data_IF_246193210888
#
_entry.id   IF_246193210888
#
_cell.length_a   1.000
_cell.length_b   1.000
_cell.length_c   1.000
_cell.angle_alpha   90.00
_cell.angle_beta   90.00
_cell.angle_gamma   90.00
#
_symmetry.space_group_name_H-M   'P 1'
#
loop_
_entity.id
_entity.type
_entity.pdbx_description
1 polymer ?
#
# COMPACT_ATOMS: atom_id res chain seq x y z
N UNK A 1 -4.02 31.96 -60.81
CA UNK A 1 -3.46 32.51 -59.32
C UNK A 1 -3.03 31.62 -58.47
N UNK A 2 -2.33 31.06 -58.55
CA UNK A 2 -1.12 29.85 -57.88
C UNK A 2 -0.61 30.31 -56.83
N UNK A 3 -1.12 29.23 -55.89
CA UNK A 3 -0.19 29.65 -55.03
C UNK A 3 0.08 28.31 -53.73
N UNK A 4 1.24 28.20 -54.26
CA UNK A 4 1.93 26.57 -53.47
C UNK A 4 2.19 26.90 -51.98
N UNK A 5 1.62 25.34 -51.68
CA UNK A 5 2.24 25.04 -49.96
C UNK A 5 2.98 24.03 -49.91
N UNK A 6 4.48 24.82 -49.22
CA UNK A 6 5.53 23.61 -48.98
C UNK A 6 5.48 22.72 -48.29
N UNK A 7 5.45 21.41 -48.65
CA UNK A 7 5.76 20.13 -47.48
C UNK A 7 6.56 20.54 -46.69
N UNK A 8 6.20 20.15 -45.13
CA UNK A 8 7.15 19.81 -44.10
C UNK A 8 7.71 18.34 -44.38
N UNK A 9 8.62 18.16 -44.18
CA UNK A 9 9.68 16.50 -44.55
C UNK A 9 9.19 15.48 -42.98
N UNK A 10 8.77 14.14 -43.52
CA UNK A 10 8.79 13.18 -43.00
C UNK A 10 9.36 12.99 -42.01
N UNK A 11 8.96 13.11 -40.55
CA UNK A 11 9.57 11.70 -39.40
C UNK A 11 9.97 11.09 -39.17
N UNK A 12 10.34 9.59 -40.07
CA UNK A 12 10.03 8.23 -39.53
C UNK A 12 10.77 7.30 -39.91
N UNK A 13 11.96 7.13 -39.12
CA UNK A 13 13.31 6.40 -39.36
C UNK A 13 13.53 6.06 -37.89
N UNK A 14 13.20 4.87 -37.47
CA UNK A 14 13.88 4.29 -35.98
C UNK A 14 15.51 4.36 -35.95
N UNK A 15 15.56 4.51 -34.88
CA UNK A 15 17.04 4.47 -34.43
C UNK A 15 17.44 3.32 -34.34
N UNK A 16 18.42 2.61 -35.31
CA UNK A 16 18.64 0.93 -34.85
C UNK A 16 20.26 0.96 -33.76
N UNK A 17 20.04 0.52 -32.63
CA UNK A 17 20.42 -0.01 -31.57
C UNK A 17 22.17 -0.54 -32.12
N UNK A 18 22.55 0.02 -33.00
CA UNK A 18 24.25 -1.17 -33.63
C UNK A 18 25.24 0.10 -34.43
N UNK A 19 25.01 1.37 -33.24
CA UNK A 19 26.24 2.17 -33.43
C UNK A 19 26.90 3.12 -31.85
N UNK A 20 27.24 2.13 -31.24
CA UNK A 20 28.03 2.69 -30.05
C UNK A 20 29.09 1.16 -29.33
N UNK A 21 29.58 0.35 -29.89
CA UNK A 21 30.60 -0.01 -29.77
C UNK A 21 31.54 -0.12 -30.31
N UNK A 22 32.41 0.79 -30.57
CA UNK A 22 34.15 1.33 -31.29
C UNK A 22 34.35 1.87 -30.16
N UNK A 23 35.56 1.63 -29.44
CA UNK A 23 36.55 2.80 -28.73
C UNK A 23 36.44 2.76 -27.59
N UNK A 24 37.08 1.57 -27.01
CA UNK A 24 39.07 2.25 -26.26
C UNK A 24 39.06 0.66 -25.47
N UNK A 25 40.07 -0.09 -25.67
CA UNK A 25 40.59 -1.19 -25.02
C UNK A 25 41.74 -0.43 -24.14
N UNK A 26 41.79 -0.87 -23.07
CA UNK A 26 43.59 -0.83 -22.22
C UNK A 26 43.26 -0.54 -21.08
N UNK A 27 43.08 -1.32 -19.95
CA UNK A 27 44.00 -1.36 -18.94
C UNK A 27 43.69 -2.58 -17.83
N UNK A 28 43.79 -3.97 -17.88
CA UNK A 28 43.96 -5.13 -16.76
C UNK A 28 44.37 -4.34 -15.52
N UNK A 29 43.15 -4.61 -14.48
CA UNK A 29 44.07 -4.62 -13.31
C UNK A 29 43.66 -5.36 -12.50
N UNK A 30 43.88 -6.45 -12.16
CA UNK A 30 43.69 -7.75 -11.38
C UNK A 30 42.88 -7.44 -10.32
N UNK A 31 41.73 -6.83 -9.62
CA UNK A 31 41.66 -6.73 -7.84
C UNK A 31 41.15 -8.04 -7.51
N UNK A 32 41.77 -8.85 -6.30
CA UNK A 32 41.24 -10.07 -5.73
C UNK A 32 40.25 -9.65 -5.03
N UNK A 33 39.05 -10.82 -5.42
CA UNK A 33 38.11 -10.40 -4.09
C UNK A 33 38.29 -11.47 -2.89
N UNK A 34 38.53 -10.89 -1.89
CA UNK A 34 38.60 -11.14 -0.58
C UNK A 34 37.09 -11.67 -0.27
N UNK A 35 36.69 -12.69 0.33
CA UNK A 35 35.70 -13.09 1.07
C UNK A 35 35.50 -12.34 2.07
N UNK A 36 34.62 -11.78 2.89
CA UNK A 36 34.45 -11.10 3.76
C UNK A 36 33.16 -12.25 4.48
N UNK A 37 33.96 -12.49 5.46
CA UNK A 37 32.76 -13.75 6.76
C UNK A 37 32.15 -12.75 7.04
N UNK A 38 30.68 -13.00 6.74
CA UNK A 38 29.64 -13.04 7.87
C UNK A 38 30.24 -12.44 9.45
N UNK A 39 30.41 -11.54 10.46
CA UNK A 39 30.24 -11.45 11.43
C UNK A 39 29.61 -11.17 12.15
N UNK A 40 28.81 -11.88 12.77
CA UNK A 40 27.81 -11.69 13.86
C UNK A 40 28.12 -10.69 14.88
N UNK A 41 26.69 -9.58 14.35
CA UNK A 41 26.94 -8.59 15.78
C UNK A 41 26.96 -8.98 17.25
N UNK A 42 28.23 -8.55 17.24
CA UNK A 42 28.30 -8.58 18.88
C UNK A 42 27.83 -7.72 19.62
N UNK A 43 27.22 -8.01 21.11
CA UNK A 43 26.87 -7.33 21.88
C UNK A 43 27.01 -5.94 22.43
N UNK A 44 28.60 -5.63 21.37
CA UNK A 44 29.04 -4.81 22.44
C UNK A 44 29.36 -3.65 21.23
N UNK A 45 28.48 -3.71 19.86
CA UNK A 45 28.41 -2.15 19.25
C UNK A 45 27.60 -0.80 19.51
N UNK A 46 28.96 0.08 20.13
CA UNK A 46 28.72 1.58 20.07
C UNK A 46 27.44 2.21 19.32
N UNK A 47 27.01 1.43 18.29
CA UNK A 47 26.25 2.42 17.44
C UNK A 47 25.18 1.66 17.93
N UNK A 48 25.10 0.24 18.15
CA UNK A 48 23.56 -0.50 18.42
C UNK A 48 23.29 0.41 19.77
N UNK A 49 23.91 0.33 20.97
CA UNK A 49 24.02 0.60 22.35
C UNK A 49 23.92 2.63 22.24
N UNK A 50 23.85 3.22 21.55
CA UNK A 50 23.49 4.51 21.49
C UNK A 50 22.54 4.54 20.49
N UNK A 51 21.81 4.02 19.26
CA UNK A 51 20.67 3.59 18.89
C UNK A 51 19.49 3.04 20.13
N UNK A 52 19.43 2.29 21.03
CA UNK A 52 18.71 1.55 21.99
C UNK A 52 18.35 2.98 23.15
N UNK A 53 19.54 3.22 22.89
CA UNK A 53 19.88 5.14 24.14
C UNK A 53 18.77 5.83 23.91
N UNK A 54 18.94 6.15 22.48
CA UNK A 54 17.59 6.93 21.77
C UNK A 54 16.74 6.42 21.73
N UNK A 55 16.55 5.55 21.18
CA UNK A 55 14.75 5.01 21.40
C UNK A 55 14.56 4.76 23.30
N UNK A 56 14.86 4.78 24.07
CA UNK A 56 14.97 4.49 25.44
C UNK A 56 14.74 5.64 26.26
N UNK A 57 15.04 7.18 25.76
CA UNK A 57 14.97 8.23 25.94
C UNK A 57 13.77 9.04 25.22
N UNK A 58 13.53 8.44 24.40
CA UNK A 58 12.42 9.09 23.61
C UNK A 58 10.89 8.08 23.77
N UNK A 59 10.83 7.41 25.03
CA UNK A 59 9.44 6.50 25.49
C UNK A 59 9.15 7.52 26.87
N UNK A 60 9.27 8.57 26.80
CA UNK A 60 8.42 9.35 27.84
C UNK A 60 7.26 10.00 27.38
N UNK A 61 7.43 10.97 25.83
CA UNK A 61 6.62 11.71 25.31
C UNK A 61 5.79 10.85 23.96
N UNK A 62 4.74 10.16 25.27
CA UNK A 62 3.67 9.76 23.71
C UNK A 62 3.42 11.29 22.75
N UNK A 63 3.31 11.52 21.36
CA UNK A 63 3.01 12.17 20.64
C UNK A 63 1.64 12.32 20.63
N UNK A 64 1.46 13.70 20.95
CA UNK A 64 0.08 14.16 20.94
C UNK A 64 -0.37 14.23 19.96
N UNK A 65 -1.41 13.42 19.27
CA UNK A 65 -1.96 13.28 18.07
C UNK A 65 -3.60 14.17 18.51
N UNK A 66 -4.18 15.08 17.58
CA UNK A 66 -5.06 16.03 17.14
C UNK A 66 -6.35 14.99 17.27
N UNK A 67 -6.21 13.17 17.03
CA UNK A 67 -7.06 12.49 17.02
C UNK A 67 -8.15 12.20 16.09
N UNK A 68 -7.99 12.89 15.19
CA UNK A 68 -8.93 13.29 13.85
C UNK A 68 -8.49 12.41 12.48
N UNK A 69 -7.76 11.62 12.74
CA UNK A 69 -7.06 10.52 11.79
C UNK A 69 -6.50 9.83 12.68
N UNK A 70 -7.16 8.57 12.67
CA UNK A 70 -6.84 7.02 13.17
C UNK A 70 -5.45 6.51 12.21
N UNK A 71 -4.17 6.41 13.02
CA UNK A 71 -3.18 5.73 11.97
C UNK A 71 -2.90 4.53 12.35
N UNK A 72 -2.11 4.11 11.42
CA UNK A 72 -1.80 2.64 11.43
C UNK A 72 -0.50 2.47 10.69
N UNK A 73 0.35 1.41 11.03
CA UNK A 73 1.34 1.24 10.29
C UNK A 73 1.50 -0.09 9.54
N UNK A 74 1.80 -0.26 8.39
CA UNK A 74 1.46 -1.37 7.73
C UNK A 74 3.30 -2.47 7.78
N UNK A 75 2.73 -3.53 8.22
CA UNK A 75 3.62 -4.35 8.94
C UNK A 75 4.64 -4.45 8.00
N UNK A 76 4.87 -5.13 6.51
CA UNK A 76 5.54 -5.48 5.58
C UNK A 76 6.64 -4.43 5.22
N UNK A 77 6.23 -2.98 5.53
CA UNK A 77 7.09 -1.68 5.06
C UNK A 77 8.47 -2.10 5.67
N UNK A 78 8.07 -2.28 7.38
CA UNK A 78 8.95 -2.00 8.40
C UNK A 78 9.70 -3.20 8.72
N UNK A 79 9.29 -4.28 8.17
CA UNK A 79 9.83 -5.76 8.59
C UNK A 79 11.33 -6.13 8.74
N UNK A 80 11.98 -4.97 7.95
CA UNK A 80 13.44 -5.15 7.63
C UNK A 80 14.64 -4.95 8.66
N UNK A 81 13.53 -3.29 9.28
CA UNK A 81 14.00 -2.52 10.41
C UNK A 81 13.92 -2.70 11.83
N UNK A 82 12.51 -4.08 12.16
CA UNK A 82 11.92 -4.37 13.56
C UNK A 82 11.58 -5.62 13.13
N UNK A 83 11.53 -6.48 14.43
CA UNK A 83 10.83 -7.46 14.54
C UNK A 83 9.25 -7.17 15.01
N UNK A 84 8.11 -7.80 15.12
CA UNK A 84 6.52 -6.98 15.06
C UNK A 84 6.78 -6.44 16.53
N UNK A 85 7.48 -6.91 17.80
CA UNK A 85 6.97 -6.39 18.94
C UNK A 85 7.82 -5.07 19.30
N UNK A 86 9.14 -4.58 18.49
CA UNK A 86 9.63 -3.18 18.62
C UNK A 86 8.24 -2.86 17.19
N UNK A 87 8.21 -3.19 16.27
CA UNK A 87 7.27 -2.14 15.58
C UNK A 87 5.95 -1.46 16.29
N UNK A 88 5.55 -2.76 17.17
CA UNK A 88 4.38 -2.54 18.03
C UNK A 88 4.69 -0.93 19.03
N UNK A 89 5.96 -1.26 19.49
CA UNK A 89 6.00 -0.35 20.85
C UNK A 89 6.70 0.94 19.45
N UNK A 90 7.16 1.20 18.53
CA UNK A 90 6.92 2.28 17.59
C UNK A 90 5.51 2.73 17.41
N UNK A 91 5.05 1.98 16.89
CA UNK A 91 3.47 2.33 16.51
C UNK A 91 2.66 2.95 18.09
N UNK A 92 2.82 2.58 18.93
CA UNK A 92 2.30 3.03 20.57
C UNK A 92 3.35 4.38 20.27
N UNK A 93 4.73 4.42 20.63
CA UNK A 93 5.52 5.86 20.82
C UNK A 93 4.46 6.90 19.41
N UNK A 94 4.64 6.36 18.32
CA UNK A 94 4.08 7.74 17.18
C UNK A 94 2.47 7.87 17.48
N UNK A 95 1.88 7.43 18.53
CA UNK A 95 0.22 7.29 18.53
C UNK A 95 -0.58 6.90 17.59
N UNK A 96 0.17 5.90 16.87
CA UNK A 96 -0.51 5.30 16.29
C UNK A 96 -1.35 3.70 16.94
N UNK A 97 -2.58 3.60 16.45
CA UNK A 97 -3.49 2.69 16.90
C UNK A 97 -3.66 1.29 16.27
N UNK A 98 -3.11 1.27 15.38
CA UNK A 98 -2.89 0.03 14.66
C UNK A 98 -1.56 -0.46 14.01
N UNK A 99 -1.24 -1.79 13.91
CA UNK A 99 -0.46 -2.33 12.73
C UNK A 99 -1.06 -3.27 11.97
N UNK A 100 -1.04 -2.91 10.65
CA UNK A 100 -1.55 -3.98 9.80
C UNK A 100 -0.98 -4.64 8.98
N UNK A 101 -1.61 -5.66 8.17
CA UNK A 101 -1.37 -6.43 7.25
C UNK A 101 -0.02 -7.70 7.74
N UNK A 102 -0.41 -7.84 9.20
CA UNK A 102 0.64 -8.87 9.91
C UNK A 102 0.08 -10.20 10.16
N UNK A 103 0.67 -11.34 9.66
CA UNK A 103 0.09 -12.43 10.43
C UNK A 103 -0.77 -12.90 11.62
N UNK A 104 -1.85 -13.48 11.27
CA UNK A 104 -2.95 -13.78 12.51
C UNK A 104 -2.06 -14.33 13.79
N UNK A 105 -1.32 -15.07 13.66
CA UNK A 105 -0.05 -15.52 15.21
C UNK A 105 -0.01 -14.50 15.04
N UNK A 106 0.68 -13.28 15.06
CA UNK A 106 1.26 -12.34 15.51
C UNK A 106 0.02 -11.11 16.49
N UNK A 107 -0.97 -11.42 16.22
CA UNK A 107 -2.17 -11.04 16.24
C UNK A 107 -1.99 -10.72 18.22
N UNK A 108 -1.62 -11.96 19.12
CA UNK A 108 -1.74 -12.26 20.43
C UNK A 108 -1.10 -10.24 21.06
N UNK A 109 0.64 -10.08 20.11
CA UNK A 109 1.33 -9.30 20.47
C UNK A 109 0.72 -7.72 20.33
N UNK A 110 -0.23 -7.51 19.00
CA UNK A 110 -1.25 -6.31 18.99
C UNK A 110 -1.75 -6.09 20.33
N UNK A 111 -2.64 -6.96 20.98
CA UNK A 111 -3.51 -6.90 21.78
C UNK A 111 -2.01 -6.80 23.50
N UNK A 112 -1.26 -7.11 23.68
CA UNK A 112 -0.42 -6.86 24.10
C UNK A 112 0.16 -5.15 24.41
N UNK A 113 0.14 -4.80 23.60
CA UNK A 113 0.36 -3.85 23.10
C UNK A 113 -1.15 -2.60 22.98
N UNK A 114 -2.17 -2.91 22.94
CA UNK A 114 -3.56 -2.12 22.96
C UNK A 114 -3.52 -1.93 21.83
N UNK A 115 -3.32 -2.57 20.67
CA UNK A 115 -3.29 -2.27 19.02
C UNK A 115 -4.30 -3.06 18.24
N UNK A 116 -5.05 -2.65 17.72
CA UNK A 116 -5.51 -3.70 16.75
C UNK A 116 -4.78 -4.07 15.43
N UNK A 117 -5.63 -4.66 14.29
CA UNK A 117 -4.75 -5.09 12.67
C UNK A 117 -6.02 -3.91 11.94
N UNK A 118 -6.07 -2.85 11.68
CA UNK A 118 -6.99 -2.14 10.57
C UNK A 118 -7.59 -2.98 9.67
N UNK A 119 -6.55 -3.16 8.97
CA UNK A 119 -7.38 -4.42 7.63
C UNK A 119 -5.96 -5.83 7.80
N UNK A 120 -6.82 -7.00 7.62
CA UNK A 120 -6.11 -8.43 7.21
C UNK A 120 -6.02 -8.56 6.25
N UNK A 121 -4.67 -9.64 6.09
CA UNK A 121 -4.74 -10.56 4.75
C UNK A 121 -5.62 -10.92 4.44
N UNK A 122 -5.58 -11.65 3.09
CA UNK A 122 -6.52 -12.58 2.47
C UNK A 122 -5.77 -13.34 1.12
N UNK A 123 -6.00 -13.23 0.57
CA UNK A 123 -5.61 -13.72 -1.33
C UNK A 123 -4.27 -12.64 -1.36
N UNK A 124 -3.65 -13.18 -2.53
CA UNK A 124 -2.67 -11.78 -3.12
C UNK A 124 -3.29 -11.47 -4.25
N UNK A 125 -3.10 -10.13 -4.39
CA UNK A 125 -2.97 -9.43 -5.46
C UNK A 125 -3.25 -10.09 -6.95
N UNK A 126 -2.19 -10.90 -7.62
CA UNK A 126 -1.83 -11.94 -8.66
C UNK A 126 -3.29 -12.34 -9.28
N UNK A 127 -3.80 -13.39 -8.04
CA UNK A 127 -5.09 -14.19 -8.66
C UNK A 127 -6.01 -13.61 -7.58
N UNK A 128 -7.01 -13.05 -8.31
CA UNK A 128 -8.28 -12.55 -7.82
C UNK A 128 -9.63 -12.81 -8.05
N UNK A 129 -10.70 -12.19 -7.72
CA UNK A 129 -11.98 -12.19 -8.29
C UNK A 129 -12.38 -12.06 -9.32
N UNK A 130 -11.34 -11.55 -10.25
CA UNK A 130 -11.52 -11.22 -12.14
C UNK A 130 -11.40 -12.55 -12.73
N UNK A 131 -10.95 -13.48 -12.36
CA UNK A 131 -10.85 -14.88 -13.09
C UNK A 131 -11.45 -15.76 -12.18
N UNK A 132 -13.06 -16.43 -12.76
CA UNK A 132 -13.56 -17.57 -12.25
C UNK A 132 -12.50 -18.72 -11.33
N UNK A 133 -11.64 -19.31 -11.76
CA UNK A 133 -10.90 -20.25 -12.00
C UNK A 133 -10.39 -20.21 -10.72
N UNK A 134 -10.27 -18.73 -9.76
CA UNK A 134 -9.40 -18.18 -8.70
C UNK A 134 -10.62 -17.90 -7.55
N UNK A 135 -12.03 -18.07 -7.89
CA UNK A 135 -12.72 -17.70 -6.57
C UNK A 135 -12.94 -18.60 -5.57
N UNK A 136 -12.67 -19.81 -5.85
CA UNK A 136 -12.81 -21.16 -4.58
C UNK A 136 -11.89 -20.80 -4.01
N UNK A 137 -10.64 -20.81 -4.30
CA UNK A 137 -9.51 -19.97 -3.38
C UNK A 137 -9.30 -19.00 -2.54
N UNK A 138 -9.67 -17.56 -3.48
CA UNK A 138 -9.95 -16.45 -2.91
C UNK A 138 -10.81 -16.77 -1.46
N UNK A 139 -11.79 -16.94 -2.02
CA UNK A 139 -13.35 -17.46 -1.26
C UNK A 139 -12.25 -18.22 0.17
N UNK A 140 -11.94 -19.02 0.05
CA UNK A 140 -11.71 -19.73 1.54
C UNK A 140 -10.55 -18.79 2.21
N UNK A 141 -9.37 -18.50 1.37
CA UNK A 141 -8.59 -17.04 1.89
C UNK A 141 -9.68 -16.01 2.72
N UNK A 142 -10.29 -15.93 2.19
CA UNK A 142 -10.98 -14.85 2.73
C UNK A 142 -12.24 -14.83 4.03
N UNK A 143 -12.78 -16.26 4.14
CA UNK A 143 -13.55 -16.77 4.94
C UNK A 143 -12.86 -16.95 6.12
N UNK A 144 -11.48 -17.58 6.13
CA UNK A 144 -10.50 -17.32 6.89
C UNK A 144 -10.20 -16.20 7.85
N UNK A 145 -9.90 -15.40 6.40
CA UNK A 145 -9.23 -13.98 7.38
C UNK A 145 -10.39 -13.33 8.05
N UNK A 146 -11.75 -13.47 7.69
CA UNK A 146 -12.71 -12.29 8.23
C UNK A 146 -13.50 -13.42 9.77
N UNK A 147 -13.07 -15.02 9.68
CA UNK A 147 -13.34 -15.65 10.67
C UNK A 147 -11.96 -15.18 12.30
N UNK A 148 -10.85 -14.88 11.46
CA UNK A 148 -9.95 -14.18 12.21
C UNK A 148 -10.36 -12.98 12.81
N UNK A 149 -10.42 -12.24 12.07
CA UNK A 149 -10.95 -10.59 12.26
C UNK A 149 -12.13 -10.70 13.44
N UNK A 150 -13.04 -11.44 12.97
CA UNK A 150 -14.34 -11.60 13.75
C UNK A 150 -14.17 -12.13 14.88
N UNK A 151 -13.28 -13.37 15.61
CA UNK A 151 -12.63 -13.53 17.07
C UNK A 151 -11.99 -12.41 17.58
N UNK A 152 -10.92 -11.25 17.24
CA UNK A 152 -10.52 -10.45 17.67
C UNK A 152 -11.38 -9.16 17.47
N UNK A 153 -12.19 -9.17 16.80
CA UNK A 153 -12.76 -7.51 16.82
C UNK A 153 -12.16 -6.72 15.67
N UNK A 154 -11.59 -6.96 14.74
CA UNK A 154 -10.90 -6.55 13.57
C UNK A 154 -11.40 -6.22 12.37
N UNK A 155 -11.77 -4.64 11.91
CA UNK A 155 -12.77 -4.39 11.16
C UNK A 155 -12.56 -5.15 9.68
N UNK A 156 -11.46 -5.22 9.20
CA UNK A 156 -11.48 -5.14 7.48
C UNK A 156 -10.35 -6.32 6.98
N UNK A 157 -11.08 -6.83 6.29
CA UNK A 157 -10.37 -7.80 5.19
C UNK A 157 -10.02 -7.07 3.71
N UNK A 158 -8.55 -7.26 3.18
CA UNK A 158 -7.85 -6.64 1.84
C UNK A 158 -8.46 -7.80 0.89
N UNK A 159 -8.79 -7.53 0.10
CA UNK A 159 -8.84 -8.01 -1.10
C UNK A 159 -8.90 -7.63 -2.48
N UNK A 160 -8.43 -8.51 -3.78
CA UNK A 160 -8.06 -7.71 -4.87
C UNK A 160 -9.03 -8.72 -6.50
N UNK A 161 -8.38 -7.27 -7.31
CA UNK A 161 -9.22 -8.03 -8.59
C UNK A 161 -8.64 -9.15 -9.15
N UNK A 162 -7.24 -9.25 -9.44
CA UNK A 162 -6.13 -10.01 -9.99
C UNK A 162 -5.72 -9.47 -11.34
N UNK A 163 -4.76 -10.01 -11.47
CA UNK A 163 -4.11 -9.79 -13.18
C UNK A 163 -5.03 -9.97 -14.19
N UNK A 164 -5.04 -9.01 -15.32
CA UNK A 164 -5.86 -9.04 -16.31
C UNK A 164 -5.92 -10.53 -17.40
N UNK A 165 -4.86 -11.36 -17.02
CA UNK A 165 -4.19 -12.35 -17.78
C UNK A 165 -5.34 -12.34 -19.42
N UNK A 166 -5.49 -11.74 -19.97
CA UNK A 166 -6.21 -11.62 -21.37
C UNK A 166 -8.08 -11.09 -20.90
N UNK A 167 -8.10 -11.24 -20.00
CA UNK A 167 -9.57 -10.97 -19.48
C UNK A 167 -9.95 -9.56 -19.52
N UNK A 168 -11.21 -9.21 -20.60
CA UNK A 168 -11.51 -8.17 -20.64
C UNK A 168 -12.26 -7.58 -19.11
N UNK A 169 -12.08 -6.16 -19.71
CA UNK A 169 -12.27 -5.58 -18.05
C UNK A 169 -13.95 -5.38 -17.86
N UNK A 170 -15.07 -5.56 -18.81
CA UNK A 170 -16.16 -5.85 -18.72
C UNK A 170 -16.13 -7.25 -18.10
N UNK A 171 -15.78 -8.04 -18.55
CA UNK A 171 -15.70 -9.61 -18.15
C UNK A 171 -15.15 -9.80 -16.86
N UNK A 172 -14.25 -9.12 -16.56
CA UNK A 172 -13.74 -9.15 -15.32
C UNK A 172 -14.24 -8.32 -14.18
N UNK A 173 -14.71 -7.44 -14.44
CA UNK A 173 -15.32 -6.69 -13.23
C UNK A 173 -17.15 -7.53 -12.85
N UNK A 174 -17.73 -8.05 -14.47
CA UNK A 174 -18.79 -9.18 -13.97
C UNK A 174 -18.15 -10.27 -13.30
N UNK A 175 -17.03 -10.76 -13.25
CA UNK A 175 -16.51 -11.91 -12.82
C UNK A 175 -16.22 -12.13 -11.58
N UNK A 176 -15.78 -9.84 -10.77
CA UNK A 176 -15.34 -10.11 -9.69
C UNK A 176 -16.62 -9.86 -8.75
N UNK A 177 -17.99 -9.06 -9.33
CA UNK A 177 -19.13 -9.59 -9.07
C UNK A 177 -19.85 -10.43 -8.29
N UNK A 178 -19.50 -11.69 -9.51
CA UNK A 178 -20.24 -13.00 -8.84
C UNK A 178 -19.42 -13.66 -8.12
N UNK A 179 -18.00 -13.36 -7.92
CA UNK A 179 -16.76 -13.98 -7.00
C UNK A 179 -17.23 -12.93 -5.83
N UNK A 180 -17.57 -12.19 -5.46
CA UNK A 180 -17.34 -11.63 -4.24
C UNK A 180 -18.85 -11.55 -3.85
N UNK A 181 -20.10 -11.91 -4.80
CA UNK A 181 -21.76 -12.01 -3.68
C UNK A 181 -21.37 -13.48 -3.51
N UNK A 182 -20.36 -14.52 -3.59
CA UNK A 182 -20.20 -15.73 -2.71
C UNK A 182 -20.03 -15.60 -1.66
N UNK A 183 -19.39 -14.77 -1.33
CA UNK A 183 -18.31 -14.39 -0.03
C UNK A 183 -18.98 -13.08 1.05
N UNK A 184 -19.72 -11.87 0.67
CA UNK A 184 -20.14 -10.71 1.16
C UNK A 184 -21.34 -10.88 2.07
N UNK A 185 -22.13 -11.92 1.70
CA UNK A 185 -22.75 -12.30 2.88
C UNK A 185 -22.20 -12.85 4.57
N UNK A 186 -21.43 -13.97 4.12
CA UNK A 186 -20.52 -14.01 5.35
C UNK A 186 -19.69 -12.98 6.18
N UNK A 187 -19.30 -12.08 5.09
CA UNK A 187 -18.49 -11.00 5.91
C UNK A 187 -19.52 -9.75 6.39
N UNK A 188 -20.84 -9.51 5.78
CA UNK A 188 -22.20 -9.38 6.77
C UNK A 188 -22.74 -9.98 8.11
N UNK A 189 -22.36 -11.38 7.80
CA UNK A 189 -22.83 -12.34 9.42
C UNK A 189 -21.91 -11.60 10.25
N UNK A 190 -20.19 -11.36 9.78
CA UNK A 190 -19.25 -11.20 10.90
C UNK A 190 -19.27 -10.24 11.02
N UNK A 191 -19.96 -8.80 10.74
CA UNK A 191 -19.44 -8.11 10.67
C UNK A 191 -18.32 -6.71 10.47
N UNK A 192 -17.59 -7.68 9.18
CA UNK A 192 -16.05 -7.55 8.68
C UNK A 192 -16.62 -7.21 7.41
N UNK A 193 -15.63 -6.22 7.32
CA UNK A 193 -15.82 -5.29 5.39
C UNK A 193 -14.62 -6.00 4.98
N UNK A 194 -14.97 -6.16 3.20
CA UNK A 194 -14.24 -6.62 2.46
C UNK A 194 -13.28 -5.33 1.33
N UNK A 195 -12.34 -4.93 1.88
CA UNK A 195 -12.07 -3.73 1.24
C UNK A 195 -10.89 -4.38 -0.21
N UNK A 196 -11.80 -3.86 -1.91
CA UNK A 196 -10.83 -3.67 -2.28
C UNK A 196 -10.17 -2.99 -2.67
N UNK A 197 -8.81 -3.64 -2.99
CA UNK A 197 -7.66 -2.67 -3.30
C UNK A 197 -7.39 -2.69 -4.50
N UNK A 198 -7.38 -0.86 -4.75
CA UNK A 198 -7.28 -0.17 -6.42
C UNK A 198 -5.69 -0.19 -6.18
N UNK A 199 -4.60 -0.76 -7.16
CA UNK A 199 -3.34 -0.67 -7.78
C UNK A 199 -2.62 -0.05 -8.90
N UNK A 200 -1.96 0.58 -9.06
CA UNK A 200 -1.49 1.25 -9.97
C UNK A 200 -0.98 0.00 -10.94
N UNK A 201 -1.13 0.14 -12.50
CA UNK A 201 -0.44 -0.35 -13.15
C UNK A 201 0.64 -0.13 -13.72
N UNK A 202 1.17 1.45 -14.12
CA UNK A 202 1.94 1.90 -14.66
C UNK A 202 3.43 1.78 -14.57
N UNK A 203 3.85 1.19 -12.92
CA UNK A 203 5.11 1.25 -12.37
C UNK A 203 5.49 0.21 -12.75
N UNK A 204 6.83 -0.34 -13.23
CA UNK A 204 7.35 -1.11 -13.31
C UNK A 204 8.33 -1.96 -12.59
N UNK A 205 8.02 -1.42 -11.57
CA UNK A 205 9.56 -1.65 -10.25
C UNK A 205 8.69 -2.65 -9.11
N UNK A 206 8.97 -3.20 -8.88
CA UNK A 206 9.05 -4.38 -7.18
C UNK A 206 8.56 -3.62 -6.23
N UNK A 207 7.66 -3.99 -5.92
CA UNK A 207 6.57 -3.45 -4.86
C UNK A 207 6.00 -1.89 -5.16
N UNK A 208 6.72 -1.50 -6.31
CA UNK A 208 5.95 0.07 -6.48
C UNK A 208 4.53 -0.06 -7.39
N UNK A 209 4.59 -0.82 -8.07
CA UNK A 209 3.46 -1.01 -8.87
C UNK A 209 3.24 -2.54 -9.78
N UNK A 210 1.71 -2.73 -10.14
CA UNK A 210 1.76 -4.12 -10.46
C UNK A 210 1.07 -4.04 -11.98
N UNK A 211 2.18 -3.90 -12.90
CA UNK A 211 1.36 -3.96 -14.42
C UNK A 211 0.78 -5.27 -14.63
N UNK A 212 -0.18 -5.03 -15.75
CA UNK A 212 -1.43 -6.26 -15.43
C UNK A 212 -2.52 -6.10 -14.58
N UNK A 213 -2.42 -5.45 -13.52
CA UNK A 213 -3.43 -5.28 -12.57
C UNK A 213 -4.84 -4.88 -13.26
N UNK A 214 -6.01 -5.88 -12.65
CA UNK A 214 -7.22 -4.99 -13.36
C UNK A 214 -7.90 -4.17 -12.63
N UNK A 215 -7.79 -3.77 -11.69
CA UNK A 215 -8.57 -2.48 -10.85
C UNK A 215 -7.58 -1.90 -10.57
N UNK A 216 -7.41 -1.07 -11.27
CA UNK A 216 -6.25 -0.27 -11.55
C UNK A 216 -6.80 1.21 -11.58
N UNK A 217 -7.85 1.05 -11.47
CA UNK A 217 -8.83 2.53 -11.87
C UNK A 217 -9.99 2.73 -10.36
N UNK A 218 -10.05 3.65 -9.64
CA UNK A 218 -11.22 4.24 -8.72
C UNK A 218 -12.36 3.83 -9.19
N UNK A 219 -13.01 4.86 -10.05
CA UNK A 219 -14.28 4.40 -10.62
C UNK A 219 -14.11 2.89 -11.24
N UNK A 220 -13.60 1.84 -11.90
CA UNK A 220 -13.85 0.48 -11.75
C UNK A 220 -14.17 -0.43 -10.48
N UNK A 221 -13.11 0.03 -9.59
CA UNK A 221 -13.21 -0.48 -8.37
C UNK A 221 -15.41 -0.51 -7.64
N UNK A 222 -14.93 1.10 -7.46
CA UNK A 222 -15.92 1.68 -6.77
C UNK A 222 -16.95 0.70 -7.90
N UNK A 223 -17.33 0.93 -9.02
CA UNK A 223 -18.94 0.50 -9.68
C UNK A 223 -18.65 -1.32 -9.54
N UNK A 224 -18.01 -2.08 -9.32
CA UNK A 224 -17.50 -3.59 -8.57
C UNK A 224 -18.18 -3.54 -7.38
N UNK A 225 -17.81 -2.43 -6.59
CA UNK A 225 -18.74 -2.79 -5.23
C UNK A 225 -20.23 -2.13 -5.39
N UNK A 226 -20.51 -1.21 -6.32
CA UNK A 226 -21.82 -0.78 -5.80
C UNK A 226 -22.66 -2.09 -6.87
N UNK A 227 -22.19 -2.86 -7.56
CA UNK A 227 -23.16 -4.06 -8.16
C UNK A 227 -23.22 -5.23 -7.42
N UNK A 228 -22.17 -5.07 -6.42
CA UNK A 228 -22.03 -6.08 -5.12
C UNK A 228 -23.04 -5.70 -3.73
N UNK A 229 -23.07 -4.69 -4.11
CA UNK A 229 -24.46 -4.49 -3.23
C UNK A 229 -24.71 -4.63 -1.89
N UNK A 230 -23.64 -4.91 -1.53
CA UNK A 230 -23.34 -4.99 0.11
C UNK A 230 -22.53 -3.42 0.66
N UNK A 231 -22.99 -2.87 2.31
CA UNK A 231 -22.59 -2.19 2.78
C UNK A 231 -21.02 -2.78 3.70
N UNK A 232 -20.51 -3.89 3.30
CA UNK A 232 -19.45 -4.69 3.55
C UNK A 232 -18.41 -4.86 2.44
N UNK A 233 -19.06 -4.26 1.49
CA UNK A 233 -17.87 -4.37 0.29
C UNK A 233 -17.65 -3.05 0.43
N UNK A 234 -16.36 -2.24 0.33
CA UNK A 234 -15.63 -1.57 0.54
C UNK A 234 -14.30 -1.19 -0.46
N UNK A 235 -13.95 0.36 -0.84
CA UNK A 235 -12.72 0.45 -1.29
C UNK A 235 -11.86 0.58 -0.29
N UNK A 236 -10.45 -0.42 -0.32
CA UNK A 236 -9.10 0.39 0.23
C UNK A 236 -8.48 1.80 -0.50
N UNK A 237 -8.65 2.47 -0.65
CA UNK A 237 -8.40 3.97 -1.14
C UNK A 237 -6.73 4.10 -0.83
N UNK A 238 -5.88 3.49 -1.32
CA UNK A 238 -4.28 3.91 -1.54
C UNK A 238 -4.35 5.29 -2.28
N UNK A 239 -3.68 6.14 -1.76
CA UNK A 239 -3.47 7.36 -2.27
C UNK A 239 -2.50 7.68 -3.22
N UNK A 240 -1.35 6.41 -2.54
CA UNK A 240 -0.78 6.30 -3.81
C UNK A 240 -0.55 5.85 -5.35
N UNK A 241 -1.79 4.83 -5.11
CA UNK A 241 -2.41 4.32 -6.07
C UNK A 241 -2.77 5.10 -7.02
N UNK A 242 -3.60 5.63 -6.23
CA UNK A 242 -4.66 6.69 -7.16
C UNK A 242 -4.05 8.24 -7.71
N UNK A 243 -3.15 8.38 -7.27
CA UNK A 243 -2.23 9.67 -7.42
C UNK A 243 -1.82 9.11 -8.77
N UNK A 244 -1.21 7.72 -8.80
CA UNK A 244 -0.62 7.54 -10.04
C UNK A 244 -1.40 7.03 -11.43
N UNK A 245 -2.57 6.89 -11.27
CA UNK A 245 -3.40 6.59 -11.62
C UNK A 245 -4.47 7.19 -12.77
N UNK A 246 -5.01 7.76 -11.21
CA UNK A 246 -6.06 8.88 -11.38
C UNK A 246 -6.03 10.34 -11.08
N UNK A 247 -5.71 10.69 -10.18
CA UNK A 247 -5.02 11.91 -9.78
C UNK A 247 -6.46 12.65 -8.47
N UNK A 248 -6.23 13.77 -8.95
CA UNK A 248 -7.45 14.46 -8.46
C UNK A 248 -8.32 13.96 -6.83
N UNK A 249 -6.96 13.73 -6.25
CA UNK A 249 -7.48 12.46 -5.25
C UNK A 249 -8.13 13.33 -3.69
N UNK A 250 -8.29 14.63 -3.55
CA UNK A 250 -9.42 15.22 -3.14
C UNK A 250 -10.95 14.93 -3.44
N UNK A 251 -11.14 15.30 -4.46
CA UNK A 251 -12.68 15.01 -5.07
C UNK A 251 -13.10 14.01 -5.40
N UNK A 252 -11.90 12.75 -5.36
CA UNK A 252 -12.41 11.14 -5.05
C UNK A 252 -12.67 10.79 -4.37
N UNK A 253 -12.18 11.26 -2.72
CA UNK A 253 -12.16 10.83 -1.60
C UNK A 253 -13.73 11.64 -1.68
N UNK A 254 -13.85 12.86 -1.82
CA UNK A 254 -15.37 13.36 -1.60
C UNK A 254 -16.53 12.26 -2.41
N UNK A 255 -15.99 12.33 -3.87
CA UNK A 255 -17.47 11.61 -4.25
C UNK A 255 -17.53 9.93 -3.92
N UNK A 256 -16.38 9.31 -3.55
CA UNK A 256 -16.28 7.92 -3.28
C UNK A 256 -16.67 7.45 -1.79
N UNK A 257 -16.99 8.57 -0.70
CA UNK A 257 -16.99 9.27 0.47
C UNK A 257 -17.40 7.69 1.20
N UNK A 258 -18.73 6.95 0.79
CA UNK A 258 -19.52 6.03 1.12
C UNK A 258 -19.13 4.71 1.10
N UNK A 259 -18.24 4.62 -0.25
CA UNK A 259 -17.24 2.96 -0.18
C UNK A 259 -16.15 3.03 0.20
N UNK A 260 -15.51 4.04 0.78
CA UNK A 260 -13.74 4.27 1.70
C UNK A 260 -14.43 3.88 2.68
N UNK A 261 -13.49 2.33 2.75
CA UNK A 261 -13.55 1.18 4.11
C UNK A 261 -11.76 1.40 4.80
N UNK A 262 -11.35 1.70 3.70
CA UNK A 262 -9.27 1.12 4.33
C UNK A 262 -9.16 2.26 3.53
N UNK A 263 -7.56 3.36 3.96
CA UNK A 263 -6.83 4.21 3.41
C UNK A 263 -5.45 3.67 3.18
N UNK A 264 -4.64 3.73 2.28
CA UNK A 264 -3.33 3.92 2.65
C UNK A 264 -2.15 5.18 2.33
N UNK A 265 -1.45 5.46 2.64
CA UNK A 265 -0.53 6.13 2.28
C UNK A 265 1.03 6.12 1.63
N UNK A 266 1.91 6.80 0.85
CA UNK A 266 3.38 6.46 0.32
C UNK A 266 3.73 7.51 -0.53
N UNK A 267 4.62 8.12 -0.02
CA UNK A 267 5.20 9.18 -1.22
C UNK A 267 5.46 8.82 -2.35
N UNK A 268 4.72 9.68 -3.44
CA UNK A 268 5.21 9.39 -5.51
C UNK A 268 5.87 10.36 -5.90
N UNK A 269 7.16 10.49 -6.23
CA UNK A 269 7.44 9.38 -6.79
C UNK A 269 8.01 7.96 -5.65
N UNK A 270 7.72 6.92 -6.02
CA UNK A 270 9.14 5.49 -6.03
C UNK A 270 8.03 5.28 -4.49
N UNK A 271 7.43 5.18 -3.99
CA UNK A 271 6.43 4.49 -2.56
C UNK A 271 7.24 4.54 -1.51
N UNK A 272 8.10 5.93 -1.61
CA UNK A 272 8.68 6.24 -0.16
C UNK A 272 8.13 7.36 0.73
N UNK A 273 9.49 7.87 1.89
CA UNK A 273 8.70 8.60 2.99
C UNK A 273 7.71 9.80 2.48
N UNK A 274 6.73 10.12 3.09
CA UNK A 274 5.99 11.38 3.19
C UNK A 274 6.72 12.43 3.68
N UNK A 275 7.50 13.09 2.40
CA UNK A 275 8.29 14.21 2.78
C UNK A 275 8.52 15.33 1.79
N UNK A 276 9.06 16.47 1.82
CA UNK A 276 9.21 17.47 0.77
C UNK A 276 9.90 16.98 -0.69
N UNK A 277 10.19 15.53 -0.71
CA UNK A 277 10.69 15.17 -2.08
C UNK A 277 9.60 14.39 -2.60
N UNK A 278 8.47 14.33 -2.37
CA UNK A 278 7.54 13.91 -3.14
C UNK A 278 6.37 14.42 -2.83
N UNK A 279 5.31 14.71 -4.14
CA UNK A 279 4.40 15.34 -4.85
C UNK A 279 2.61 15.59 -4.46
N UNK A 280 2.85 14.44 -3.59
CA UNK A 280 1.33 14.68 -3.23
C UNK A 280 1.54 15.26 -1.66
N UNK A 281 0.38 16.51 -2.00
CA UNK A 281 -0.19 17.34 -0.05
C UNK A 281 -0.77 16.18 0.64
N UNK A 282 -0.47 15.63 1.25
CA UNK A 282 -0.73 15.26 2.55
C UNK A 282 -2.01 15.64 3.70
N UNK A 283 -1.61 16.66 4.12
CA UNK A 283 -2.55 17.98 5.32
C UNK A 283 -4.13 17.78 4.68
N UNK A 284 -4.02 18.83 3.30
CA UNK A 284 -5.46 18.91 2.81
C UNK A 284 -6.07 17.64 2.10
N UNK A 285 -5.57 16.48 1.99
CA UNK A 285 -6.09 14.78 1.48
C UNK A 285 -6.72 14.15 3.01
N UNK A 286 -5.64 14.97 4.05
CA UNK A 286 -6.54 14.40 5.31
C UNK A 286 -7.63 15.32 5.73
N UNK A 287 -7.91 16.30 5.99
CA UNK A 287 -8.94 17.08 6.13
C UNK A 287 -10.31 17.27 5.37
N UNK A 288 -9.92 16.47 4.07
CA UNK A 288 -10.61 16.14 3.32
C UNK A 288 -11.64 14.79 4.13
N UNK A 289 -10.84 13.76 4.23
CA UNK A 289 -11.34 12.72 4.99
C UNK A 289 -11.93 12.52 6.56
N UNK A 290 -11.45 14.21 7.36
CA UNK A 290 -11.97 14.16 8.28
C UNK A 290 -12.96 15.01 7.98
N UNK A 291 -13.24 15.91 6.52
CA UNK A 291 -14.51 16.57 6.28
C UNK A 291 -15.88 15.57 5.83
N UNK A 292 -15.42 14.36 4.84
CA UNK A 292 -16.41 13.43 4.81
C UNK A 292 -16.74 12.74 5.90
N UNK A 293 -16.35 13.10 7.27
CA UNK A 293 -16.89 12.07 8.54
C UNK A 293 -15.79 10.69 8.27
N UNK A 294 -14.93 10.54 7.92
CA UNK A 294 -14.34 9.18 7.67
C UNK A 294 -13.51 8.85 9.05
N UNK A 295 -13.91 7.62 9.75
CA UNK A 295 -13.45 7.06 11.22
C UNK A 295 -12.43 5.91 10.89
N UNK A 296 -12.37 5.39 9.86
CA UNK A 296 -11.43 3.89 9.54
C UNK A 296 -9.93 4.73 9.79
N UNK A 297 -9.10 3.59 9.71
CA UNK A 297 -7.87 3.55 9.73
C UNK A 297 -6.93 4.22 8.26
N UNK A 298 -6.22 4.68 8.48
CA UNK A 298 -4.78 5.41 7.63
C UNK A 298 -3.43 4.81 7.90
N UNK A 299 -3.18 3.96 6.99
CA UNK A 299 -2.30 3.01 6.95
C UNK A 299 -0.66 3.73 6.12
N UNK A 300 0.46 3.93 7.16
CA UNK A 300 1.88 4.08 6.34
C UNK A 300 2.28 3.23 5.61
N UNK A 301 2.57 3.04 4.53
CA UNK A 301 2.74 1.85 3.26
C UNK A 301 3.31 2.14 2.57
N UNK A 302 4.30 3.52 3.33
CA UNK A 302 5.59 3.80 2.39
C UNK A 302 6.87 2.78 2.75
N UNK A 303 7.86 2.74 1.65
CA UNK A 303 9.05 1.73 1.80
C UNK A 303 10.04 2.81 1.96
N UNK A 304 10.71 2.41 3.63
CA UNK A 304 11.40 3.65 3.79
C UNK A 304 13.15 3.42 2.95
N UNK A 305 13.44 4.74 2.68
CA UNK A 305 14.76 5.19 2.16
C UNK A 305 15.79 5.80 2.71
N UNK A 306 15.79 5.94 4.13
CA UNK A 306 16.62 6.61 5.65
C UNK A 306 15.98 6.09 6.55
N UNK A 307 16.40 6.57 7.91
CA UNK A 307 15.78 6.36 8.98
C UNK A 307 14.09 5.96 9.01
N UNK A 308 13.98 4.82 9.38
CA UNK A 308 12.34 4.47 9.30
C UNK A 308 12.11 5.31 10.28
N UNK A 309 12.51 5.65 11.66
CA UNK A 309 12.04 6.33 12.87
C UNK A 309 11.43 7.49 12.36
N UNK A 310 12.21 8.31 11.88
CA UNK A 310 12.46 9.61 11.38
C UNK A 310 11.37 9.79 10.39
N UNK A 311 11.30 8.75 9.40
CA UNK A 311 10.67 9.08 8.33
C UNK A 311 9.07 8.95 8.63
N UNK A 312 8.89 7.78 9.31
CA UNK A 312 7.50 7.92 10.38
C UNK A 312 7.34 8.65 11.19
N UNK A 313 7.64 9.39 11.98
CA UNK A 313 7.48 10.55 12.91
C UNK A 313 6.89 11.65 12.15
N UNK A 314 7.47 12.08 11.08
CA UNK A 314 7.38 12.83 10.01
C UNK A 314 6.11 12.53 8.99
N UNK A 315 5.91 11.38 8.77
CA UNK A 315 4.73 11.02 8.08
C UNK A 315 2.96 10.51 8.93
N UNK A 316 3.43 10.60 9.94
CA UNK A 316 2.36 10.44 11.09
C UNK A 316 2.12 12.11 11.43
N UNK A 317 3.07 13.03 11.62
CA UNK A 317 3.19 14.54 11.86
C UNK A 317 2.49 15.21 11.01
N UNK A 318 2.60 14.99 9.48
CA UNK A 318 1.92 15.42 8.22
C UNK A 318 0.56 14.71 8.10
N UNK A 319 -0.10 13.54 8.30
CA UNK A 319 -1.36 13.05 8.90
C UNK A 319 -2.05 13.34 9.93
N UNK A 320 -1.52 14.27 10.63
CA UNK A 320 -2.31 14.27 12.16
C UNK A 320 -2.87 16.13 11.61
N UNK A 321 -3.61 16.01 11.71
CA UNK A 321 -4.94 17.35 10.83
C UNK A 321 -6.02 17.65 11.77
#
# INVERSE_FOLDING_TARGET
MSDSFSSLPDRDEPLSRRRLLEGTALAAGAVAWGATANRAASADDPVAAKRNAAAKRNAADKAATKGNIHQSLVEWCYAKHWNFDELCQVAKQLGCESVELADPKDWPTLKKHGLVSAIARSHGFEKGMNNPDYHEICTDKIHAAIDACAEYGFPNVITFTGFREDIPDDVGAKNCVDGFKKVIGYAEKKKVNLCLEMLNSRVDIEMKGHPGYQGDHTDYCVEIIKQVGSPRMKLLFDIYHVQIMDGDVITRIRRHADYIGHVHTAGNPGRRELDDQQEINYPPIMRALVEIGYTGYVGQEFIPTRDPLAGLTQAVAWCDV
#
